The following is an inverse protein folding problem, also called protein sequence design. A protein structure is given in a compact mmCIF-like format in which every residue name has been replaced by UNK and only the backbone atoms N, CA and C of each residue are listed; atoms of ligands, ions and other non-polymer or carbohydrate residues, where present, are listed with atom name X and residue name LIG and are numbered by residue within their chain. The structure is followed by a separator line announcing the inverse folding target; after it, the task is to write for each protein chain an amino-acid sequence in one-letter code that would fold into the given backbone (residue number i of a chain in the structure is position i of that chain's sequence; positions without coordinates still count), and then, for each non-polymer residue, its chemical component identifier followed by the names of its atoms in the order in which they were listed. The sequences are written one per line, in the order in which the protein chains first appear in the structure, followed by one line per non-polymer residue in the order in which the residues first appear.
data_IF_527110669526
#
_entry.id   IF_527110669526
#
_cell.length_a   1.000
_cell.length_b   1.000
_cell.length_c   1.000
_cell.angle_alpha   90.00
_cell.angle_beta   90.00
_cell.angle_gamma   90.00
#
_symmetry.space_group_name_H-M   'P 1'
#
loop_
_entity.id
_entity.type
_entity.pdbx_description
1 polymer ?
#
# COMPACT_ATOMS: atom_id res chain seq x y z
N UNK A 1 37.67 -24.38 -7.42
CA UNK A 1 36.52 -24.73 -6.78
C UNK A 1 36.25 -23.68 -5.79
N UNK A 2 37.29 -22.86 -5.37
CA UNK A 2 36.72 -21.84 -4.48
C UNK A 2 35.89 -20.61 -4.56
N UNK A 3 36.02 -20.36 -5.53
CA UNK A 3 35.68 -19.17 -6.88
C UNK A 3 34.28 -19.30 -7.17
N UNK A 4 34.04 -20.80 -7.67
CA UNK A 4 32.51 -20.53 -7.69
C UNK A 4 31.60 -20.89 -7.02
N UNK A 5 32.50 -21.76 -5.66
CA UNK A 5 31.37 -21.72 -4.52
C UNK A 5 30.70 -20.10 -4.05
N UNK A 6 32.15 -19.06 -4.18
CA UNK A 6 31.96 -17.93 -4.02
C UNK A 6 31.05 -17.12 -4.62
N UNK A 7 30.90 -17.38 -5.66
CA UNK A 7 29.91 -16.77 -6.66
C UNK A 7 28.43 -17.30 -6.87
N UNK A 8 28.32 -18.70 -6.45
CA UNK A 8 27.34 -19.16 -5.93
C UNK A 8 26.08 -18.49 -4.86
N UNK A 9 27.49 -18.26 -3.83
CA UNK A 9 26.78 -17.77 -2.58
C UNK A 9 26.73 -16.37 -2.69
N UNK A 10 26.94 -15.35 -3.48
CA UNK A 10 27.14 -14.21 -4.11
C UNK A 10 25.74 -13.77 -4.68
N UNK A 11 25.09 -14.90 -5.87
CA UNK A 11 24.27 -15.40 -6.12
C UNK A 11 23.04 -15.10 -5.57
N UNK A 12 23.61 -16.61 -4.56
CA UNK A 12 21.63 -16.45 -3.63
C UNK A 12 22.00 -15.58 -2.62
N UNK A 13 22.69 -14.43 -2.36
CA UNK A 13 22.67 -13.51 -1.07
C UNK A 13 21.97 -12.07 -2.19
N UNK A 14 22.46 -12.49 -3.64
CA UNK A 14 21.26 -11.42 -4.63
C UNK A 14 20.11 -11.89 -4.41
N UNK A 15 19.55 -13.07 -4.89
CA UNK A 15 18.31 -13.53 -5.09
C UNK A 15 17.62 -13.26 -4.18
N UNK A 16 18.43 -13.73 -2.66
CA UNK A 16 17.51 -13.58 -1.04
C UNK A 16 17.18 -11.56 -0.83
N UNK A 17 17.85 -11.26 -1.40
CA UNK A 17 17.74 -9.55 -0.77
C UNK A 17 16.48 -9.14 -2.06
N UNK A 18 16.58 -9.25 -3.39
CA UNK A 18 15.04 -9.11 -4.20
C UNK A 18 14.04 -10.05 -3.61
N UNK A 19 14.33 -11.00 -3.02
CA UNK A 19 12.86 -11.62 -2.34
C UNK A 19 12.58 -10.83 -0.93
N UNK A 20 13.43 -10.54 -0.68
CA UNK A 20 12.79 -9.48 0.92
C UNK A 20 12.25 -8.11 0.14
N UNK A 21 13.10 -7.54 -0.37
CA UNK A 21 12.73 -6.35 -1.69
C UNK A 21 10.75 -6.29 -2.37
N UNK A 22 11.08 -7.28 -2.64
CA UNK A 22 9.24 -7.82 -3.01
C UNK A 22 8.58 -7.85 -2.37
N UNK A 23 8.81 -8.59 -0.94
CA UNK A 23 8.26 -8.61 0.23
C UNK A 23 7.69 -7.14 0.84
N UNK A 24 8.55 -6.28 0.96
CA UNK A 24 8.28 -5.01 0.87
C UNK A 24 7.31 -4.37 0.26
N UNK A 25 7.81 -4.39 -0.90
CA UNK A 25 6.99 -3.35 -2.22
C UNK A 25 5.69 -3.71 -2.44
N UNK A 26 5.33 -5.71 -2.18
CA UNK A 26 4.29 -6.14 -1.85
C UNK A 26 3.19 -5.16 -0.78
N UNK A 27 4.27 -5.89 0.70
CA UNK A 27 3.35 -4.48 1.57
C UNK A 27 2.38 -3.22 1.37
N UNK A 28 3.41 -2.67 0.63
CA UNK A 28 3.69 -1.31 0.63
C UNK A 28 1.98 -1.27 -0.17
N UNK A 29 1.95 -2.03 -1.83
CA UNK A 29 1.31 -2.05 -2.61
C UNK A 29 -0.14 -2.37 -2.20
N UNK A 30 -0.22 -3.73 -1.25
CA UNK A 30 -1.58 -4.35 -0.85
C UNK A 30 -2.41 -3.73 -0.02
N UNK A 31 -1.56 -3.13 1.17
CA UNK A 31 -1.74 -2.31 2.59
C UNK A 31 -2.39 -0.94 2.42
N UNK A 32 -1.57 0.04 1.16
CA UNK A 32 -1.50 1.00 0.33
C UNK A 32 -1.15 1.92 1.81
N UNK A 33 0.44 1.59 2.01
CA UNK A 33 1.03 2.17 2.72
C UNK A 33 1.70 3.50 2.56
N UNK A 34 1.44 4.39 2.98
CA UNK A 34 1.25 5.85 2.72
C UNK A 34 2.76 6.63 3.01
N UNK A 35 3.15 7.82 3.35
CA UNK A 35 4.50 8.60 3.55
C UNK A 35 4.28 8.47 5.26
N UNK A 36 4.79 7.47 6.18
CA UNK A 36 5.19 8.22 7.27
C UNK A 36 6.58 7.74 7.88
N UNK A 37 7.04 8.30 9.15
CA UNK A 37 8.12 8.05 9.86
C UNK A 37 8.17 6.45 9.67
N UNK A 38 7.82 6.05 10.21
CA UNK A 38 7.63 4.81 10.81
C UNK A 38 7.53 3.77 9.42
N UNK A 39 7.08 4.05 8.58
CA UNK A 39 7.30 3.53 7.02
C UNK A 39 8.86 3.86 6.19
N UNK A 40 9.16 4.74 6.59
CA UNK A 40 10.55 5.34 6.35
C UNK A 40 11.84 4.80 7.45
N UNK A 41 11.40 4.17 8.73
CA UNK A 41 12.82 3.65 9.18
C UNK A 41 12.39 2.12 8.51
N UNK A 42 11.30 1.78 8.63
CA UNK A 42 11.59 0.05 7.79
C UNK A 42 11.85 0.48 6.77
N UNK A 43 11.74 0.54 5.57
CA UNK A 43 12.38 1.48 4.19
C UNK A 43 13.59 1.53 4.40
N UNK A 44 14.35 1.99 5.24
CA UNK A 44 15.73 2.33 5.19
C UNK A 44 16.78 1.31 6.46
N UNK A 45 15.55 0.29 7.17
CA UNK A 45 16.67 -0.46 7.83
C UNK A 45 17.60 -1.14 6.99
N UNK A 46 16.96 -2.37 5.94
CA UNK A 46 17.50 -2.87 4.62
C UNK A 46 18.70 -2.21 3.77
N UNK A 47 18.51 -1.13 3.60
CA UNK A 47 19.52 -0.26 3.17
C UNK A 47 20.77 -0.16 3.95
N UNK A 48 20.64 0.74 5.18
CA UNK A 48 21.60 0.61 6.73
C UNK A 48 22.25 -0.53 6.78
N UNK A 49 21.37 -1.69 6.67
CA UNK A 49 22.03 -2.86 7.42
C UNK A 49 22.88 -3.60 6.17
N UNK A 50 22.66 -3.67 4.77
CA UNK A 50 23.30 -3.73 3.37
C UNK A 50 24.62 -2.98 3.68
N UNK A 51 24.33 -1.75 3.23
CA UNK A 51 25.44 -0.76 3.87
C UNK A 51 26.66 -0.91 4.59
N UNK A 52 26.58 -1.15 5.79
CA UNK A 52 27.16 -1.43 7.21
C UNK A 52 27.70 -2.89 6.80
N UNK A 53 27.06 -3.74 6.08
CA UNK A 53 27.93 -5.26 6.43
C UNK A 53 28.66 -4.74 4.87
N UNK A 54 28.53 -4.25 4.09
CA UNK A 54 29.58 -3.96 2.51
C UNK A 54 30.32 -3.17 3.29
N UNK A 55 30.07 -1.84 4.03
CA UNK A 55 31.62 -1.34 4.82
C UNK A 55 32.80 -2.36 4.96
N UNK A 56 32.32 -3.18 6.68
CA UNK A 56 32.84 -3.59 6.99
C UNK A 56 33.88 -4.77 6.12
N UNK A 57 32.75 -5.47 4.98
CA UNK A 57 33.52 -6.25 4.19
C UNK A 57 34.83 -5.42 3.35
N UNK A 58 34.43 -4.75 3.00
CA UNK A 58 35.54 -3.95 2.30
C UNK A 58 37.06 -3.26 3.04
N UNK A 59 36.52 -2.83 4.36
CA UNK A 59 37.93 -2.69 5.43
C UNK A 59 38.27 -4.33 5.36
N UNK A 60 37.85 -5.14 5.50
CA UNK A 60 38.44 -6.65 5.55
C UNK A 60 39.05 -7.44 4.98
N UNK A 61 38.55 -6.86 3.05
CA UNK A 61 39.15 -7.36 1.81
C UNK A 61 39.67 -6.76 0.35
N UNK A 62 41.04 -6.60 -0.24
CA UNK A 62 41.11 -5.94 -0.92
C UNK A 62 40.91 -6.08 -2.69
N UNK A 63 39.90 -7.33 -3.07
CA UNK A 63 40.11 -8.05 -4.07
C UNK A 63 39.14 -6.77 -4.81
N UNK A 64 39.34 -7.01 -5.96
CA UNK A 64 39.12 -6.35 -6.96
C UNK A 64 37.86 -6.48 -7.44
N UNK A 65 37.28 -7.86 -7.54
CA UNK A 65 35.85 -8.29 -7.81
C UNK A 65 34.84 -8.52 -7.02
N UNK A 66 35.22 -8.64 -5.83
CA UNK A 66 34.76 -7.80 -4.44
C UNK A 66 33.97 -6.52 -4.47
N UNK A 67 34.79 -5.52 -4.83
CA UNK A 67 34.28 -4.24 -5.03
C UNK A 67 32.99 -4.22 -5.66
N UNK A 68 32.97 -4.68 -7.37
CA UNK A 68 32.04 -4.20 -8.66
C UNK A 68 31.37 -4.89 -7.60
N UNK A 69 30.57 -6.37 -7.00
CA UNK A 69 29.80 -6.70 -7.05
C UNK A 69 28.98 -5.94 -5.74
N UNK A 70 29.85 -5.26 -4.36
CA UNK A 70 29.20 -4.67 -3.35
C UNK A 70 28.63 -3.45 -3.87
N UNK A 71 29.28 -2.83 -5.15
CA UNK A 71 28.67 -1.72 -5.80
C UNK A 71 27.50 -1.90 -6.53
N UNK A 72 27.26 -3.02 -7.47
CA UNK A 72 25.58 -3.55 -7.91
C UNK A 72 24.79 -3.00 -7.28
N UNK A 73 25.05 -4.17 -6.15
CA UNK A 73 24.10 -4.61 -4.75
C UNK A 73 23.88 -3.35 -4.47
N UNK A 74 24.18 -2.13 -4.04
CA UNK A 74 24.37 -0.79 -3.79
C UNK A 74 23.23 0.12 -4.82
N UNK A 75 23.68 0.14 -6.09
CA UNK A 75 22.68 0.32 -6.50
C UNK A 75 21.30 -0.23 -6.81
N UNK A 76 21.23 -1.53 -6.67
CA UNK A 76 20.11 -2.16 -6.93
C UNK A 76 19.13 -2.12 -5.29
N UNK A 77 19.53 -1.87 -4.64
CA UNK A 77 19.39 -0.85 -3.03
C UNK A 77 18.39 0.11 -3.07
N UNK A 78 19.57 1.43 -3.87
CA UNK A 78 19.17 2.45 -4.21
C UNK A 78 17.83 2.60 -4.81
N UNK A 79 17.90 1.99 -6.61
CA UNK A 79 16.73 1.74 -6.89
C UNK A 79 15.76 1.61 -6.28
N UNK A 80 15.55 0.71 -5.99
CA UNK A 80 14.48 -0.37 -5.04
C UNK A 80 13.56 0.74 -3.88
N UNK A 81 15.21 1.46 -3.30
CA UNK A 81 14.66 2.43 -2.63
C UNK A 81 13.49 3.39 -3.06
N UNK A 82 14.17 4.33 -4.48
CA UNK A 82 13.48 5.58 -4.87
C UNK A 82 11.89 4.86 -5.20
N UNK A 83 11.78 3.66 -5.71
CA UNK A 83 10.67 3.40 -6.80
C UNK A 83 9.52 2.92 -4.96
N UNK A 84 10.20 2.62 -4.25
CA UNK A 84 8.97 1.95 -3.19
C UNK A 84 8.91 3.22 -2.93
N UNK A 85 9.44 4.71 -2.58
CA UNK A 85 9.44 5.79 -2.10
C UNK A 85 8.43 6.79 -3.21
N UNK A 86 8.64 6.28 -4.27
CA UNK A 86 7.98 6.85 -5.40
C UNK A 86 6.25 6.03 -5.02
N UNK A 87 5.80 5.23 -5.35
CA UNK A 87 5.17 4.33 -4.71
C UNK A 87 4.16 4.67 -3.77
N UNK A 88 5.00 5.10 -2.47
CA UNK A 88 4.41 5.49 -1.05
C UNK A 88 3.74 6.96 -1.29
N UNK A 89 4.80 7.70 -1.78
CA UNK A 89 3.97 8.99 -2.49
C UNK A 89 2.81 9.28 -3.08
N UNK A 90 3.07 8.51 -4.34
CA UNK A 90 2.26 8.16 -5.10
C UNK A 90 0.32 7.67 -4.52
N UNK A 91 1.00 6.46 -3.45
CA UNK A 91 -0.08 6.41 -2.35
C UNK A 91 -0.67 7.71 -1.53
N UNK A 92 -0.49 8.06 -0.64
CA UNK A 92 -0.43 9.51 -0.16
C UNK A 92 -1.01 10.59 -0.89
N UNK A 93 -0.35 10.45 -2.08
CA UNK A 93 -1.01 11.47 -2.90
C UNK A 93 -3.03 11.37 -3.73
N UNK A 94 -3.10 9.71 -3.63
CA UNK A 94 -4.19 9.17 -3.50
C UNK A 94 -5.17 9.24 -2.39
N UNK A 95 -4.37 9.45 -1.26
CA UNK A 95 -5.59 9.36 -0.07
C UNK A 95 -6.18 10.67 -0.25
N UNK A 96 -5.65 11.50 -0.49
CA UNK A 96 -6.16 12.94 -0.29
C UNK A 96 -7.34 12.86 -0.54
N UNK A 97 -8.53 12.96 0.36
CA UNK A 97 -10.01 13.46 -0.12
C UNK A 97 -10.55 14.40 -0.43
N UNK A 98 -11.16 14.35 -1.56
CA UNK A 98 -12.61 15.52 -2.09
C UNK A 98 -13.92 14.84 -2.25
N UNK A 99 -14.84 15.56 -2.52
CA UNK A 99 -15.95 14.99 -2.50
C UNK A 99 -15.95 14.91 -3.93
N UNK A 100 -15.59 15.48 -5.14
CA UNK A 100 -15.28 15.89 -5.87
C UNK A 100 -14.81 14.29 -6.95
N UNK A 101 -13.35 14.46 -5.92
CA UNK A 101 -12.79 13.41 -6.37
C UNK A 101 -13.32 11.43 -6.21
N UNK A 102 -14.30 11.92 -5.13
CA UNK A 102 -14.63 10.68 -4.28
C UNK A 102 -15.93 10.27 -5.61
N UNK A 103 -16.71 11.16 -5.83
CA UNK A 103 -17.69 10.79 -6.78
C UNK A 103 -17.17 10.41 -7.98
N UNK A 104 -16.38 11.32 -9.02
CA UNK A 104 -15.34 10.98 -10.11
C UNK A 104 -14.75 9.54 -9.97
N UNK A 105 -14.15 8.76 -8.79
CA UNK A 105 -13.87 7.47 -9.04
C UNK A 105 -14.65 6.69 -8.77
N UNK A 106 -16.01 6.82 -8.74
CA UNK A 106 -17.09 5.41 -8.67
C UNK A 106 -16.52 4.64 -9.77
N UNK A 107 -16.48 3.28 -8.69
CA UNK A 107 -16.50 2.00 -9.67
C UNK A 107 -14.94 1.58 -10.05
N UNK A 108 -13.84 2.81 -9.85
CA UNK A 108 -12.29 2.83 -9.75
C UNK A 108 -11.90 2.35 -8.40
N UNK A 109 -10.63 1.57 -8.57
CA UNK A 109 -9.74 1.66 -7.66
C UNK A 109 -9.35 2.38 -6.51
N UNK A 110 -9.34 3.79 -7.31
CA UNK A 110 -9.13 5.38 -6.49
C UNK A 110 -10.00 5.29 -4.90
N UNK A 111 -11.51 4.83 -4.67
CA UNK A 111 -11.71 5.17 -3.67
C UNK A 111 -10.82 4.68 -2.24
N UNK A 112 -10.50 3.25 -2.74
CA UNK A 112 -9.43 2.25 -1.72
C UNK A 112 -8.99 3.14 -0.90
N UNK A 113 -8.19 4.48 -2.06
CA UNK A 113 -7.31 5.32 -1.31
C UNK A 113 -7.65 6.58 -0.03
N UNK A 114 -9.03 6.45 0.12
CA UNK A 114 -9.88 7.31 0.27
C UNK A 114 -10.49 6.99 1.58
N UNK A 115 -10.40 5.78 1.75
CA UNK A 115 -11.57 4.92 2.78
C UNK A 115 -11.43 4.80 3.38
N UNK A 116 -9.98 4.95 4.44
CA UNK A 116 -9.72 5.45 5.69
C UNK A 116 -10.21 7.18 6.39
N UNK A 117 -10.09 8.00 5.06
CA UNK A 117 -10.82 8.94 5.74
C UNK A 117 -11.76 8.92 5.82
N UNK A 118 -12.83 8.61 4.53
CA UNK A 118 -14.42 7.94 4.40
C UNK A 118 -14.64 7.55 6.12
N UNK A 119 -13.92 6.51 6.57
CA UNK A 119 -14.19 5.88 7.46
C UNK A 119 -14.55 6.55 8.80
N UNK A 120 -13.44 7.17 9.06
CA UNK A 120 -13.45 7.88 9.76
C UNK A 120 -14.13 9.49 10.11
N UNK A 121 -14.13 9.90 9.49
CA UNK A 121 -15.17 11.55 9.25
C UNK A 121 -16.62 10.89 8.92
N UNK A 122 -17.34 9.81 8.33
CA UNK A 122 -18.49 9.53 8.26
C UNK A 122 -19.11 9.08 9.71
N UNK A 123 -18.36 8.94 10.85
CA UNK A 123 -18.43 7.92 11.77
C UNK A 123 -19.26 9.24 12.82
N UNK A 124 -20.94 8.71 12.98
CA UNK A 124 -21.53 9.85 13.67
C UNK A 124 -22.13 11.02 13.26
N UNK A 125 -22.03 11.07 11.41
CA UNK A 125 -22.70 11.67 10.60
C UNK A 125 -24.35 11.09 10.27
N UNK A 126 -25.59 12.07 10.66
CA UNK A 126 -26.45 11.78 10.02
C UNK A 126 -26.93 11.42 8.46
N UNK A 127 -27.58 10.73 7.80
CA UNK A 127 -27.66 10.39 6.25
C UNK A 127 -27.61 11.65 5.38
N UNK A 128 -28.31 12.72 5.63
CA UNK A 128 -27.88 13.81 4.85
C UNK A 128 -26.48 14.45 4.62
N UNK A 129 -25.97 14.21 5.65
CA UNK A 129 -24.56 14.54 5.86
C UNK A 129 -23.53 13.75 5.23
N UNK A 130 -23.93 12.57 5.24
CA UNK A 130 -22.89 11.35 4.41
C UNK A 130 -23.41 11.49 3.00
N UNK A 131 -24.95 12.26 2.59
CA UNK A 131 -24.60 12.11 1.43
C UNK A 131 -24.43 13.89 1.07
N UNK A 132 -24.34 14.36 1.42
CA UNK A 132 -23.47 15.78 1.50
C UNK A 132 -21.80 15.19 0.76
N UNK A 133 -21.60 14.73 1.55
CA UNK A 133 -19.88 14.66 1.83
C UNK A 133 -19.39 13.60 0.52
N UNK A 134 -20.52 12.01 0.38
CA UNK A 134 -19.84 11.28 -0.73
C UNK A 134 -20.86 11.24 -1.95
N UNK A 135 -21.89 12.42 -2.02
CA UNK A 135 -22.68 11.77 -2.73
C UNK A 135 -23.84 10.92 -2.75
N UNK A 136 -24.40 10.96 -4.03
CA UNK A 136 -25.77 10.10 -3.96
C UNK A 136 -25.38 8.17 -3.77
N UNK A 137 -25.74 7.31 -2.68
CA UNK A 137 -25.57 6.19 -2.64
C UNK A 137 -25.54 5.40 -3.54
N UNK A 138 -25.53 3.90 -3.69
CA UNK A 138 -25.66 2.96 -5.39
C UNK A 138 -26.78 2.76 -4.46
N UNK A 139 -27.83 3.11 -5.29
CA UNK A 139 -29.41 2.30 -5.03
C UNK A 139 -29.85 1.33 -5.82
N UNK A 140 -29.41 -0.20 -5.43
CA UNK A 140 -30.10 -1.50 -6.00
C UNK A 140 -30.85 -1.98 -4.91
N UNK A 141 -31.86 -2.91 -5.59
CA UNK A 141 -32.52 -3.97 -4.80
C UNK A 141 -32.02 -4.82 -4.30
N UNK A 142 -31.10 -5.29 -4.71
CA UNK A 142 -30.39 -6.13 -3.60
C UNK A 142 -29.51 -5.79 -2.70
N UNK A 143 -29.52 -4.59 -1.93
CA UNK A 143 -28.74 -3.67 -0.90
C UNK A 143 -29.72 -2.84 -0.43
N UNK A 144 -30.68 -2.40 -1.11
CA UNK A 144 -31.70 -1.34 -0.47
C UNK A 144 -32.34 -1.60 1.00
N UNK A 145 -32.07 -0.75 1.77
CA UNK A 145 -33.01 -0.45 3.09
C UNK A 145 -32.25 0.55 3.71
N UNK A 146 -33.30 1.31 4.74
CA UNK A 146 -33.48 2.47 5.38
C UNK A 146 -32.47 2.36 6.28
N UNK A 147 -32.06 1.90 6.96
CA UNK A 147 -30.84 1.80 8.13
C UNK A 147 -29.28 1.77 7.42
N UNK A 148 -29.04 1.98 6.28
CA UNK A 148 -27.54 1.82 5.08
C UNK A 148 -27.54 2.75 3.90
N UNK A 149 -26.48 3.32 3.94
CA UNK A 149 -26.09 3.68 2.23
C UNK A 149 -24.98 2.95 1.76
N UNK A 150 -24.35 2.21 0.74
CA UNK A 150 -23.80 1.89 0.08
C UNK A 150 -23.25 2.89 -1.38
N UNK A 151 -21.73 2.36 -1.19
CA UNK A 151 -21.03 2.64 -2.01
C UNK A 151 -20.26 2.19 -2.63
N UNK A 152 -19.82 1.97 -4.36
CA UNK A 152 -19.49 0.75 -4.78
C UNK A 152 -17.53 1.72 -4.12
N UNK A 153 -16.94 0.47 -3.97
CA UNK A 153 -15.17 0.82 -4.08
C UNK A 153 -14.14 0.92 -5.16
N UNK A 154 -14.68 -0.51 -6.16
CA UNK A 154 -14.23 -0.40 -6.88
C UNK A 154 -13.82 -2.20 -7.04
N UNK A 155 -13.16 -2.57 -7.97
CA UNK A 155 -13.04 -3.99 -8.66
C UNK A 155 -12.02 -4.50 -7.02
N UNK A 156 -12.27 -5.93 -6.47
CA UNK A 156 -11.70 -6.17 -5.31
C UNK A 156 -10.30 -6.12 -4.83
N UNK A 157 -9.60 -5.63 -3.96
CA UNK A 157 -8.16 -5.87 -3.93
C UNK A 157 -7.78 -7.39 -3.67
N UNK A 158 -7.04 -7.42 -4.74
CA UNK A 158 -6.42 -8.95 -4.44
C UNK A 158 -4.97 -8.68 -6.28
N UNK A 159 -4.48 -9.98 -6.30
CA UNK A 159 -4.07 -10.39 -7.14
C UNK A 159 -4.66 -10.58 -8.46
N UNK A 160 -5.84 -11.12 -8.33
CA UNK A 160 -7.41 -11.41 -9.57
C UNK A 160 -7.94 -10.34 -9.03
N UNK A 161 -8.80 -9.80 -9.45
CA UNK A 161 -9.71 -9.05 -8.98
C UNK A 161 -10.98 -9.62 -10.05
N UNK A 162 -11.95 -10.11 -9.94
CA UNK A 162 -13.24 -10.42 -10.65
C UNK A 162 -14.27 -9.81 -10.07
N UNK A 163 -14.50 -10.00 -9.21
CA UNK A 163 -15.76 -9.27 -8.08
C UNK A 163 -15.64 -7.96 -7.59
N UNK A 164 -16.61 -6.91 -7.40
CA UNK A 164 -16.76 -5.73 -6.57
C UNK A 164 -16.71 -5.44 -5.50
N UNK A 165 -15.65 -4.93 -4.51
CA UNK A 165 -16.36 -4.23 -3.13
C UNK A 165 -16.89 -3.09 -3.01
N UNK A 166 -17.41 -3.22 -1.48
CA UNK A 166 -18.63 -2.14 -1.45
C UNK A 166 -18.51 -1.72 -0.31
N UNK A 167 -18.88 -0.21 0.01
CA UNK A 167 -18.48 -0.03 1.07
C UNK A 167 -19.96 0.36 2.20
N UNK A 168 -20.25 -0.31 2.98
CA UNK A 168 -21.87 -0.23 3.96
C UNK A 168 -21.26 0.70 5.04
N UNK A 169 -22.71 1.44 5.09
CA UNK A 169 -22.84 2.63 6.54
C UNK A 169 -23.96 2.56 7.16
N UNK A 170 -23.73 1.33 8.23
CA UNK A 170 -24.75 1.44 8.98
C UNK A 170 -25.31 2.82 10.18
N UNK A 171 -26.65 2.55 9.88
CA UNK A 171 -27.19 3.47 10.74
C UNK A 171 -28.08 3.00 12.08
N UNK A 172 -27.72 3.89 13.71
CA UNK A 172 -28.23 3.07 14.76
C UNK A 172 -29.59 3.67 14.67
N UNK A 173 -30.30 3.32 16.01
CA UNK A 173 -32.04 3.87 15.96
C UNK A 173 -31.77 5.69 16.26
N UNK A 174 -30.62 6.24 16.29
CA UNK A 174 -30.75 7.89 16.68
C UNK A 174 -30.39 8.42 14.90
N UNK A 175 -30.54 7.57 14.17
CA UNK A 175 -29.94 7.57 12.37
C UNK A 175 -28.56 8.33 12.07
N UNK A 176 -27.64 7.98 12.95
CA UNK A 176 -26.22 8.61 13.03
C UNK A 176 -25.38 6.92 12.77
N UNK A 177 -24.69 7.08 11.59
CA UNK A 177 -23.63 6.41 11.07
C UNK A 177 -22.96 5.74 12.89
N UNK A 178 -22.71 4.42 12.98
CA UNK A 178 -22.29 3.75 13.83
C UNK A 178 -20.76 2.56 13.59
N UNK A 179 -21.48 2.44 12.26
CA UNK A 179 -20.17 1.08 11.67
C UNK A 179 -20.38 0.85 10.32
N UNK A 180 -19.03 0.11 10.03
CA UNK A 180 -19.30 0.41 8.56
C UNK A 180 -18.46 -1.37 8.26
N UNK A 181 -19.15 -1.25 6.81
CA UNK A 181 -18.63 -2.85 6.67
C UNK A 181 -18.39 -3.14 5.08
N UNK A 182 -17.18 -3.60 4.71
CA UNK A 182 -16.31 -4.14 3.81
C UNK A 182 -17.36 -5.18 3.17
N UNK A 183 -17.80 -5.17 1.51
CA UNK A 183 -18.48 -6.64 1.60
C UNK A 183 -18.31 -6.87 0.30
N UNK A 184 -17.38 -7.64 -0.64
CA UNK A 184 -17.42 -8.12 -1.72
C UNK A 184 -18.43 -9.34 -2.30
N UNK A 185 -19.15 -9.05 -3.73
CA UNK A 185 -20.09 -9.67 -4.51
C UNK A 185 -19.35 -11.19 -4.77
#
# INVERSE_FOLDING_TARGET
MIEIKRNIFMFISIVFILFVLSIIYFCISFFYVGVTWISLIFLIIPVVGITAMNIRSWLINSRKGKKIYLIVIQVIVVLYFSFSLLKMINIENKSYFTTQRWIESEGTSERFYMLDYVTNKTNGMNRDEVIELLGEPYETKYFSGDKRLIYVLGPERGIFSIDYEWLFLEFNEDGLVNNYEIVTD
#
